data_IF_839598733369
#
_entry.id   IF_839598733369
#
_cell.length_a   1.000
_cell.length_b   1.000
_cell.length_c   1.000
_cell.angle_alpha   90.00
_cell.angle_beta   90.00
_cell.angle_gamma   90.00
#
_symmetry.space_group_name_H-M   'P 1'
#
loop_
_entity.id
_entity.type
_entity.pdbx_description
1 polymer ?
#
# COMPACT_ATOMS: atom_id res chain seq x y z
N UNK A 1 -25.37 39.80 -1.11
CA UNK A 1 -24.17 38.35 -1.30
C UNK A 1 -24.43 38.12 -2.78
N UNK A 2 -23.08 38.02 -3.53
CA UNK A 2 -22.58 37.41 -4.74
C UNK A 2 -21.91 36.44 -4.31
N UNK A 3 -22.64 35.35 -4.72
CA UNK A 3 -21.42 33.93 -5.21
C UNK A 3 -20.82 33.90 -6.02
N UNK A 4 -19.40 34.07 -6.24
CA UNK A 4 -18.58 34.47 -7.69
C UNK A 4 -18.51 32.88 -7.80
N UNK A 5 -17.78 32.97 -9.00
CA UNK A 5 -18.45 31.55 -9.66
C UNK A 5 -17.54 30.43 -9.22
N UNK A 6 -17.91 29.26 -9.03
CA UNK A 6 -17.06 28.12 -8.94
C UNK A 6 -17.07 26.61 -10.87
N UNK A 7 -15.68 27.94 -11.01
CA UNK A 7 -15.14 26.61 -12.62
C UNK A 7 -14.83 25.60 -11.84
N UNK A 8 -15.08 24.75 -12.39
CA UNK A 8 -14.62 23.20 -12.06
C UNK A 8 -14.59 22.68 -13.78
N UNK A 9 -12.84 22.85 -13.83
CA UNK A 9 -12.41 22.31 -15.30
C UNK A 9 -12.23 21.52 -15.13
N UNK A 10 -12.54 20.64 -15.89
CA UNK A 10 -12.94 18.78 -16.14
C UNK A 10 -12.10 18.75 -17.47
N UNK A 11 -10.74 18.48 -17.54
CA UNK A 11 -10.27 17.82 -18.65
C UNK A 11 -10.57 16.21 -18.60
N UNK A 12 -11.39 15.86 -19.25
CA UNK A 12 -11.80 14.15 -19.37
C UNK A 12 -11.07 14.59 -20.50
N UNK A 13 -10.39 12.95 -20.52
CA UNK A 13 -9.45 12.08 -20.95
C UNK A 13 -10.77 11.60 -22.20
N UNK A 14 -10.72 11.19 -23.43
CA UNK A 14 -11.45 10.52 -24.17
C UNK A 14 -11.74 8.91 -23.80
N UNK A 15 -11.93 8.69 -22.91
CA UNK A 15 -11.67 7.15 -22.42
C UNK A 15 -12.61 6.88 -21.37
N UNK A 16 -13.42 8.18 -21.02
CA UNK A 16 -14.72 8.07 -19.79
C UNK A 16 -15.86 7.85 -20.15
N UNK A 17 -15.90 8.29 -21.11
CA UNK A 17 -17.13 7.92 -21.67
C UNK A 17 -17.65 6.82 -21.90
N UNK A 18 -16.84 5.70 -22.46
CA UNK A 18 -17.51 4.58 -22.97
C UNK A 18 -17.64 3.77 -21.32
N UNK A 19 -17.56 3.63 -20.10
CA UNK A 19 -17.88 3.30 -18.86
C UNK A 19 -18.75 3.66 -18.72
N UNK A 20 -19.54 4.90 -18.28
CA UNK A 20 -20.63 5.64 -18.22
C UNK A 20 -21.79 4.65 -18.67
N UNK A 21 -21.84 4.12 -19.89
CA UNK A 21 -22.82 3.87 -20.85
C UNK A 21 -23.09 2.39 -20.20
N UNK A 22 -21.97 1.23 -20.06
CA UNK A 22 -22.14 -0.07 -19.04
C UNK A 22 -22.90 0.03 -18.10
N UNK A 23 -22.97 1.26 -17.06
CA UNK A 23 -23.30 1.00 -16.50
C UNK A 23 -24.88 1.51 -15.94
N UNK A 24 -25.54 2.37 -17.15
CA UNK A 24 -26.70 2.58 -17.33
C UNK A 24 -27.99 1.37 -17.91
N UNK A 25 -27.24 0.46 -18.63
CA UNK A 25 -27.78 -0.65 -19.27
C UNK A 25 -28.44 -2.47 -18.07
N UNK A 26 -27.62 -1.68 -16.68
CA UNK A 26 -27.90 -2.77 -16.10
C UNK A 26 -28.99 -2.55 -15.37
N UNK A 27 -29.72 -1.11 -15.16
CA UNK A 27 -30.83 -0.86 -14.35
C UNK A 27 -32.09 -1.00 -15.24
N UNK A 28 -32.06 -0.49 -15.97
CA UNK A 28 -32.84 -0.70 -16.56
C UNK A 28 -33.71 -2.58 -16.86
N UNK A 29 -32.90 -3.15 -16.68
CA UNK A 29 -32.93 -4.69 -16.68
C UNK A 29 -34.10 -5.30 -15.71
N UNK A 30 -34.28 -4.61 -14.62
CA UNK A 30 -34.62 -4.86 -13.06
C UNK A 30 -36.14 -4.42 -13.27
N UNK A 31 -36.36 -3.41 -14.11
CA UNK A 31 -38.15 -3.24 -14.67
C UNK A 31 -39.27 -3.45 -15.34
N UNK A 32 -38.70 -4.90 -15.93
CA UNK A 32 -39.36 -6.04 -16.89
C UNK A 32 -39.51 -6.93 -15.89
N UNK A 33 -41.16 -6.84 -15.84
CA UNK A 33 -41.73 -8.39 -15.21
C UNK A 33 -41.58 -9.56 -16.23
N UNK A 34 -41.23 -10.36 -15.40
CA UNK A 34 -40.71 -11.64 -16.67
C UNK A 34 -42.35 -12.20 -17.30
N UNK A 35 -42.65 -12.31 -18.55
CA UNK A 35 -43.59 -13.16 -19.33
C UNK A 35 -43.32 -14.41 -19.49
N UNK A 36 -43.97 -15.21 -17.91
CA UNK A 36 -44.01 -17.08 -17.99
C UNK A 36 -45.02 -16.86 -19.58
N UNK A 37 -44.68 -17.78 -20.41
CA UNK A 37 -45.90 -18.48 -20.76
C UNK A 37 -45.49 -18.53 -22.47
N UNK A 38 -44.56 -19.48 -23.23
CA UNK A 38 -45.07 -19.80 -24.54
C UNK A 38 -44.42 -21.56 -24.54
N UNK A 39 -45.60 -22.03 -24.53
CA UNK A 39 -45.60 -23.44 -24.77
C UNK A 39 -45.19 -24.02 -25.91
N UNK A 40 -44.93 -25.29 -26.62
CA UNK A 40 -44.22 -25.96 -27.38
C UNK A 40 -43.99 -25.85 -28.41
N UNK A 41 -42.84 -26.96 -28.31
CA UNK A 41 -42.49 -27.79 -29.65
C UNK A 41 -41.97 -28.72 -30.07
N UNK A 42 -41.67 -29.60 -30.25
CA UNK A 42 -41.32 -30.65 -30.68
C UNK A 42 -39.51 -31.15 -30.77
N UNK A 43 -39.36 -32.37 -29.94
CA UNK A 43 -38.51 -32.99 -29.97
C UNK A 43 -38.39 -33.58 -31.59
N UNK A 44 -36.77 -33.99 -32.16
CA UNK A 44 -36.60 -34.58 -32.94
C UNK A 44 -35.00 -34.94 -33.08
N UNK A 45 -34.89 -35.82 -32.48
CA UNK A 45 -33.82 -37.05 -32.81
C UNK A 45 -33.62 -37.35 -34.03
N UNK A 46 -32.60 -36.63 -34.82
CA UNK A 46 -32.06 -37.80 -36.06
C UNK A 46 -30.40 -37.98 -36.26
N UNK A 47 -30.21 -38.85 -36.01
CA UNK A 47 -28.53 -39.29 -37.00
C UNK A 47 -27.24 -38.19 -36.58
N UNK A 48 -26.54 -39.35 -35.96
CA UNK A 48 -25.14 -39.75 -36.55
C UNK A 48 -25.07 -40.17 -38.02
N UNK A 49 -23.80 -39.34 -39.26
CA UNK A 49 -23.12 -40.74 -39.65
C UNK A 49 -21.80 -39.59 -39.65
N UNK A 50 -20.35 -40.43 -39.22
CA UNK A 50 -19.03 -40.33 -38.79
C UNK A 50 -18.49 -40.15 -40.40
N UNK A 51 -17.29 -39.41 -40.45
CA UNK A 51 -16.07 -39.12 -41.14
C UNK A 51 -15.08 -38.62 -40.38
N UNK A 52 -14.22 -39.44 -40.55
CA UNK A 52 -12.79 -39.17 -39.79
C UNK A 52 -12.13 -37.97 -40.77
N UNK A 53 -11.03 -36.98 -40.06
CA UNK A 53 -10.05 -36.32 -40.24
C UNK A 53 -8.98 -35.89 -39.67
N UNK A 54 -8.01 -36.97 -39.75
CA UNK A 54 -6.59 -35.97 -39.07
C UNK A 54 -6.28 -34.89 -38.40
N UNK A 55 -4.94 -35.14 -37.40
CA UNK A 55 -4.68 -34.80 -37.29
C UNK A 55 -4.38 -33.05 -36.96
N UNK A 56 -4.67 -32.36 -35.83
CA UNK A 56 -3.34 -31.39 -35.17
C UNK A 56 -3.76 -31.05 -34.13
N UNK A 57 -2.62 -31.56 -33.02
CA UNK A 57 -2.88 -31.13 -31.47
C UNK A 57 -2.07 -30.20 -30.97
N UNK A 58 -3.27 -29.05 -31.80
CA UNK A 58 -2.69 -27.16 -31.34
C UNK A 58 -3.37 -27.22 -29.57
N UNK A 59 -3.16 -27.69 -28.43
CA UNK A 59 -2.97 -27.43 -27.00
C UNK A 59 -3.52 -26.10 -27.33
N UNK A 60 -5.14 -25.38 -26.81
CA UNK A 60 -5.37 -24.16 -26.05
C UNK A 60 -4.57 -23.79 -24.95
N UNK A 61 -3.64 -23.15 -24.71
CA UNK A 61 -3.31 -22.38 -23.60
C UNK A 61 -4.12 -21.65 -22.72
N UNK A 62 -4.86 -22.39 -21.97
CA UNK A 62 -5.36 -22.34 -21.01
C UNK A 62 -4.68 -20.74 -20.18
N UNK A 63 -5.11 -19.35 -20.55
CA UNK A 63 -5.07 -18.25 -19.63
C UNK A 63 -5.79 -18.40 -18.43
N UNK A 64 -4.44 -18.19 -17.41
CA UNK A 64 -4.92 -18.69 -15.56
C UNK A 64 -5.59 -16.95 -15.62
N UNK A 65 -6.44 -17.35 -15.08
CA UNK A 65 -7.18 -16.12 -14.42
C UNK A 65 -6.57 -16.09 -13.04
N UNK A 66 -5.85 -14.97 -12.91
CA UNK A 66 -5.33 -14.70 -11.79
C UNK A 66 -6.68 -13.89 -10.96
N UNK A 67 -6.71 -14.89 -10.10
CA UNK A 67 -8.09 -14.54 -8.91
C UNK A 67 -7.63 -13.44 -8.39
N UNK A 68 -8.18 -12.13 -8.60
CA UNK A 68 -7.97 -11.24 -7.97
C UNK A 68 -8.36 -11.51 -6.51
N UNK A 69 -7.17 -11.70 -5.36
CA UNK A 69 -7.81 -11.69 -3.88
C UNK A 69 -8.25 -9.91 -3.65
N UNK A 70 -9.85 -10.53 -3.29
CA UNK A 70 -10.39 -9.29 -2.45
C UNK A 70 -9.51 -8.82 -1.46
N UNK A 71 -9.00 -8.31 -1.12
CA UNK A 71 -8.32 -7.82 -0.37
C UNK A 71 -10.08 -7.24 1.04
N UNK A 72 -9.72 -8.28 2.08
CA UNK A 72 -10.31 -7.98 3.15
C UNK A 72 -10.06 -6.42 3.47
N UNK A 73 -10.62 -5.72 3.59
CA UNK A 73 -10.76 -4.25 4.23
C UNK A 73 -10.64 -5.15 5.74
N UNK A 74 -9.59 -5.45 6.38
CA UNK A 74 -9.76 -5.58 7.65
C UNK A 74 -9.39 -3.70 8.38
N UNK A 75 -10.18 -3.56 8.92
CA UNK A 75 -10.26 -2.62 9.75
C UNK A 75 -9.00 -2.03 9.90
N UNK A 76 -8.69 -0.95 9.70
CA UNK A 76 -6.93 -0.72 9.87
C UNK A 76 -7.36 0.43 11.31
N UNK A 77 -6.88 -0.57 12.56
CA UNK A 77 -7.10 -0.24 14.08
C UNK A 77 -6.32 0.43 13.82
N UNK A 78 -7.06 1.64 14.18
CA UNK A 78 -6.11 3.04 14.66
C UNK A 78 -5.19 2.96 15.16
N UNK A 79 -3.93 3.50 14.29
CA UNK A 79 -2.46 3.07 15.59
C UNK A 79 -2.58 3.67 16.93
N UNK A 80 -2.03 3.45 17.86
CA UNK A 80 -2.10 4.07 19.21
C UNK A 80 -1.75 5.51 18.99
N UNK A 81 -2.37 6.73 19.11
CA UNK A 81 -1.96 8.32 19.31
C UNK A 81 -0.85 8.40 20.15
N UNK A 82 0.64 8.08 19.42
CA UNK A 82 1.86 8.71 20.32
C UNK A 82 1.71 9.93 20.10
N UNK A 83 1.90 10.81 21.45
CA UNK A 83 1.96 11.94 21.68
C UNK A 83 3.62 12.16 21.64
N UNK A 84 3.44 12.99 20.57
CA UNK A 84 4.78 13.20 19.86
C UNK A 84 5.29 14.57 19.12
N UNK A 85 6.19 15.08 19.77
CA UNK A 85 6.81 16.71 19.67
C UNK A 85 8.03 16.58 18.69
N UNK A 86 8.24 17.29 17.62
CA UNK A 86 9.24 17.08 16.83
C UNK A 86 10.23 18.18 17.31
N UNK A 87 11.21 18.05 17.46
CA UNK A 87 12.74 19.21 17.84
C UNK A 87 13.54 19.16 16.66
N UNK A 88 12.96 19.70 15.46
CA UNK A 88 14.22 20.13 14.19
C UNK A 88 15.39 20.60 14.86
N UNK A 89 15.99 21.21 15.94
CA UNK A 89 16.82 21.69 16.19
C UNK A 89 17.82 20.63 16.95
N UNK A 90 17.08 19.35 17.55
CA UNK A 90 17.91 18.92 18.28
C UNK A 90 18.16 17.08 16.95
N UNK A 91 16.98 16.88 16.40
CA UNK A 91 17.25 15.90 15.43
C UNK A 91 17.42 16.10 13.95
N UNK A 92 17.36 17.25 13.75
CA UNK A 92 16.99 17.68 12.03
C UNK A 92 16.23 17.22 11.46
N UNK A 93 15.71 17.43 10.23
CA UNK A 93 14.32 16.78 9.27
C UNK A 93 15.14 15.74 8.46
N UNK A 94 13.99 14.46 8.25
CA UNK A 94 14.20 13.56 7.80
C UNK A 94 14.10 14.45 6.06
N UNK A 95 15.26 13.59 5.07
CA UNK A 95 15.49 14.23 3.99
C UNK A 95 14.47 13.10 3.13
N UNK A 96 14.36 14.12 2.10
CA UNK A 96 13.40 13.51 0.68
C UNK A 96 13.63 12.28 -0.15
N UNK A 97 15.32 12.31 -0.12
CA UNK A 97 16.21 11.35 -0.92
C UNK A 97 16.42 9.48 0.18
N UNK A 98 15.94 10.17 1.24
CA UNK A 98 16.33 9.03 2.03
C UNK A 98 15.22 7.75 1.62
N UNK A 99 16.09 6.39 1.63
CA UNK A 99 15.06 5.71 1.37
C UNK A 99 14.23 4.86 2.85
N UNK A 100 13.72 4.33 2.80
CA UNK A 100 12.16 3.70 4.14
C UNK A 100 13.44 3.55 5.40
N UNK A 101 14.46 2.84 5.07
CA UNK A 101 15.06 2.29 5.90
C UNK A 101 15.88 3.15 6.90
N UNK A 102 16.49 4.07 6.17
CA UNK A 102 17.17 5.19 7.04
C UNK A 102 15.78 6.14 7.44
N UNK A 103 14.75 6.42 7.23
CA UNK A 103 13.20 7.39 7.45
C UNK A 103 13.40 6.78 9.04
N UNK A 104 13.12 4.88 8.77
CA UNK A 104 12.30 4.70 9.87
C UNK A 104 13.28 4.85 10.75
N UNK A 105 14.73 4.22 10.74
CA UNK A 105 15.95 4.01 11.97
C UNK A 105 16.12 5.31 12.37
N UNK A 106 16.21 6.76 11.84
CA UNK A 106 16.11 8.37 12.18
C UNK A 106 14.99 7.77 13.32
N UNK A 107 13.98 7.86 12.35
CA UNK A 107 12.43 7.78 13.23
C UNK A 107 12.91 7.14 14.74
N UNK A 108 12.63 5.53 14.90
CA UNK A 108 13.19 5.21 15.99
C UNK A 108 14.25 5.69 16.82
N UNK A 109 15.14 6.28 16.37
CA UNK A 109 15.94 6.99 17.93
C UNK A 109 15.29 7.99 18.11
N UNK A 110 14.50 8.59 17.35
CA UNK A 110 14.16 10.03 17.68
C UNK A 110 12.75 9.91 18.94
N UNK A 111 11.85 9.02 18.81
CA UNK A 111 10.98 8.41 19.21
C UNK A 111 11.59 7.82 20.56
N UNK A 112 12.68 7.22 20.36
CA UNK A 112 13.29 6.87 21.70
C UNK A 112 13.70 7.54 22.39
N UNK A 113 14.35 8.69 21.99
CA UNK A 113 14.78 9.93 23.03
C UNK A 113 13.51 10.44 23.84
N UNK A 114 12.31 11.23 22.93
CA UNK A 114 11.25 11.72 23.38
C UNK A 114 10.26 11.09 23.95
N UNK A 115 9.68 10.21 23.91
CA UNK A 115 9.05 8.73 24.67
C UNK A 115 9.46 8.46 25.53
N UNK A 116 10.65 7.75 25.36
CA UNK A 116 11.55 6.82 26.45
C UNK A 116 11.60 5.58 26.09
N UNK A 117 10.44 5.18 25.19
CA UNK A 117 9.96 3.84 24.31
C UNK A 117 11.20 3.30 23.58
N UNK A 118 11.27 1.66 23.52
CA UNK A 118 12.59 1.89 22.73
C UNK A 118 12.29 0.54 21.74
N UNK A 119 10.93 0.30 21.40
CA UNK A 119 9.97 -0.60 20.77
C UNK A 119 8.31 -0.03 19.65
N UNK A 120 8.72 -0.09 18.56
CA UNK A 120 7.35 0.40 17.85
C UNK A 120 6.88 -0.81 16.83
N UNK A 121 5.74 -0.71 16.89
CA UNK A 121 5.43 -1.54 15.53
C UNK A 121 5.68 -0.83 14.58
N UNK A 122 5.51 -1.17 12.97
CA UNK A 122 6.07 -0.94 11.85
C UNK A 122 4.33 0.17 11.35
N UNK A 123 3.28 -0.27 11.72
CA UNK A 123 2.39 0.59 11.86
C UNK A 123 1.94 1.88 12.13
N UNK A 124 2.74 1.70 14.26
CA UNK A 124 2.50 2.93 14.72
C UNK A 124 4.10 4.21 13.47
N UNK A 125 4.90 3.05 13.56
CA UNK A 125 6.41 4.46 12.90
C UNK A 125 5.62 4.88 11.56
N UNK A 126 4.84 4.03 10.89
CA UNK A 126 4.11 4.93 10.10
C UNK A 126 3.54 5.90 9.64
N UNK A 127 2.81 5.32 11.03
CA UNK A 127 1.54 6.44 11.63
C UNK A 127 2.19 8.18 11.86
N UNK A 128 2.78 7.51 12.83
CA UNK A 128 3.80 8.96 13.25
C UNK A 128 4.77 9.97 12.09
N UNK A 129 5.17 8.70 11.23
CA UNK A 129 5.83 9.62 10.46
C UNK A 129 5.32 9.86 9.43
N UNK A 130 4.14 9.50 9.05
CA UNK A 130 3.12 10.31 7.82
C UNK A 130 2.39 11.38 8.59
N UNK A 131 2.29 11.16 10.11
CA UNK A 131 1.73 12.93 10.74
C UNK A 131 2.14 14.11 10.73
N UNK A 132 3.38 13.50 11.32
CA UNK A 132 4.83 14.53 11.05
C UNK A 132 5.59 15.15 9.98
N UNK A 133 5.61 14.12 9.09
CA UNK A 133 6.70 14.29 7.96
C UNK A 133 6.56 13.69 6.79
N UNK A 134 4.97 13.71 6.26
CA UNK A 134 4.32 13.48 5.21
C UNK A 134 5.18 14.20 3.84
N UNK A 135 5.26 15.74 4.01
CA UNK A 135 6.13 16.55 2.84
C UNK A 135 7.71 15.60 2.63
N UNK A 136 8.20 14.84 3.38
CA UNK A 136 9.59 13.97 2.73
C UNK A 136 9.08 12.66 2.39
N UNK A 137 7.55 12.64 2.08
CA UNK A 137 6.98 11.05 1.16
C UNK A 137 6.13 10.09 2.39
N UNK A 138 5.46 9.90 1.77
CA UNK A 138 4.71 8.73 2.49
C UNK A 138 4.91 7.49 2.55
N UNK A 139 5.35 6.59 3.93
CA UNK A 139 5.65 5.76 4.65
C UNK A 139 4.56 4.86 4.32
N UNK A 140 4.61 3.17 4.05
CA UNK A 140 3.30 2.28 4.47
C UNK A 140 4.23 1.08 5.52
N UNK A 141 2.97 0.99 6.62
CA UNK A 141 3.36 -0.25 7.14
C UNK A 141 3.92 -1.54 6.59
N UNK A 142 3.80 -1.74 5.88
CA UNK A 142 4.14 -3.11 4.67
C UNK A 142 5.32 -2.75 4.19
N UNK A 143 5.79 -1.63 3.54
CA UNK A 143 7.14 -1.25 3.50
C UNK A 143 7.96 -1.43 4.84
N UNK A 144 7.74 -0.77 5.73
CA UNK A 144 8.65 -0.90 7.07
C UNK A 144 8.53 -2.05 7.48
N UNK A 145 7.84 -2.87 7.60
CA UNK A 145 8.20 -4.38 7.96
C UNK A 145 9.08 -5.05 7.37
N UNK A 146 8.94 -5.15 6.10
CA UNK A 146 9.98 -5.41 4.51
C UNK A 146 11.20 -5.25 4.77
N UNK A 147 11.66 -3.59 4.80
CA UNK A 147 12.60 -3.14 4.55
C UNK A 147 13.40 -3.06 5.96
N UNK A 148 13.01 -3.29 7.13
CA UNK A 148 13.28 -3.67 8.50
C UNK A 148 13.84 -5.10 8.65
N UNK A 149 13.01 -5.94 7.91
CA UNK A 149 13.59 -7.32 7.71
C UNK A 149 14.44 -7.75 7.19
N UNK A 150 14.88 -6.35 5.69
CA UNK A 150 16.03 -6.85 5.34
C UNK A 150 17.18 -6.08 6.20
N UNK A 151 16.66 -5.27 6.51
CA UNK A 151 18.10 -4.54 7.63
C UNK A 151 18.47 -5.39 8.74
N UNK A 152 17.77 -6.35 9.26
CA UNK A 152 18.11 -7.35 10.14
C UNK A 152 19.44 -8.46 9.73
N UNK A 153 18.83 -8.24 8.10
CA UNK A 153 19.87 -9.38 7.99
C UNK A 153 21.30 -8.99 7.47
N UNK A 154 21.49 -7.74 7.40
CA UNK A 154 22.91 -7.20 7.38
C UNK A 154 23.97 -7.50 8.79
N UNK A 155 25.17 -7.38 8.20
CA UNK A 155 26.23 -7.59 9.77
C UNK A 155 27.00 -6.07 9.27
N UNK A 156 27.03 -5.63 10.62
CA UNK A 156 26.31 -5.52 11.76
C UNK A 156 24.91 -4.95 11.97
N UNK A 157 23.74 -5.78 12.30
CA UNK A 157 21.95 -5.68 11.82
C UNK A 157 21.92 -4.69 12.64
N UNK A 158 21.43 -3.70 12.68
CA UNK A 158 21.15 -2.20 13.03
C UNK A 158 19.98 -2.29 13.02
N UNK A 159 19.09 -3.36 13.31
CA UNK A 159 17.62 -3.55 13.73
C UNK A 159 17.33 -4.98 14.20
N UNK A 160 16.43 -5.33 15.38
CA UNK A 160 15.76 -6.27 15.45
C UNK A 160 14.65 -6.16 15.88
N UNK A 161 13.65 -7.16 16.08
CA UNK A 161 12.07 -7.24 16.48
C UNK A 161 11.72 -8.28 17.33
N UNK A 162 10.95 -7.82 18.48
CA UNK A 162 10.08 -8.79 19.52
C UNK A 162 9.09 -9.50 18.24
N UNK A 163 9.23 -10.79 17.82
CA UNK A 163 7.83 -11.41 17.65
C UNK A 163 7.14 -12.06 18.79
N UNK A 164 7.64 -12.06 19.92
CA UNK A 164 6.29 -11.85 20.85
C UNK A 164 5.41 -10.88 20.87
N UNK A 165 5.47 -9.97 20.36
CA UNK A 165 4.23 -8.94 20.37
C UNK A 165 3.90 -8.92 19.49
N UNK A 166 2.29 -8.69 19.38
CA UNK A 166 1.02 -8.46 18.23
C UNK A 166 0.47 -7.46 18.10
N UNK A 167 0.62 -6.21 16.98
CA UNK A 167 2.01 -6.61 16.16
C UNK A 167 3.43 -6.72 16.73
N UNK A 168 4.23 -7.04 15.76
CA UNK A 168 5.44 -7.14 15.96
C UNK A 168 6.37 -5.89 16.19
N UNK A 169 7.21 -5.98 17.34
CA UNK A 169 7.94 -4.41 17.37
C UNK A 169 9.01 -4.89 16.61
N UNK A 170 9.62 -3.18 16.80
CA UNK A 170 10.81 -3.49 16.26
C UNK A 170 11.77 -2.11 16.85
N UNK A 171 12.94 -2.53 17.14
CA UNK A 171 13.98 -1.70 18.31
C UNK A 171 15.49 -1.42 17.40
N UNK A 172 16.29 -0.15 17.60
CA UNK A 172 17.56 -0.40 17.54
C UNK A 172 18.49 -1.69 18.20
N UNK A 173 19.53 -1.77 17.42
CA UNK A 173 21.14 -2.39 18.13
C UNK A 173 21.91 -1.24 18.07
N UNK A 174 22.80 -1.65 18.54
CA UNK A 174 23.90 -1.01 19.28
C UNK A 174 24.58 -0.06 18.18
N UNK A 175 24.53 -1.40 16.72
CA UNK A 175 24.64 -0.97 15.47
C UNK A 175 23.78 0.25 14.76
N UNK A 176 22.55 -0.03 15.26
CA UNK A 176 21.66 0.95 14.82
C UNK A 176 21.44 2.67 14.92
N UNK A 177 21.86 2.27 16.51
CA UNK A 177 22.02 3.84 16.72
C UNK A 177 23.33 4.55 16.47
N UNK A 178 24.37 4.14 16.16
CA UNK A 178 25.57 4.62 15.23
C UNK A 178 24.90 5.53 14.08
N UNK A 179 24.29 3.91 13.34
CA UNK A 179 23.76 4.78 11.95
C UNK A 179 22.50 5.78 12.27
N UNK A 180 22.01 5.35 13.15
CA UNK A 180 20.83 6.49 13.26
C UNK A 180 21.19 8.13 13.99
N UNK A 181 22.31 8.02 14.75
CA UNK A 181 23.18 9.08 14.58
C UNK A 181 23.60 9.78 13.73
N UNK A 182 24.48 9.07 13.41
CA UNK A 182 24.79 9.87 11.88
C UNK A 182 24.08 10.17 10.89
N UNK A 183 22.83 9.45 10.66
CA UNK A 183 21.62 10.27 10.24
C UNK A 183 20.75 11.66 10.75
N UNK A 184 21.05 11.54 12.01
CA UNK A 184 20.48 12.84 12.77
C UNK A 184 22.13 14.26 12.32
N UNK A 185 23.20 13.61 11.99
CA UNK A 185 24.19 14.84 11.83
C UNK A 185 24.25 15.06 10.80
N UNK A 186 23.34 13.99 9.82
CA UNK A 186 23.20 14.36 8.75
C UNK A 186 22.02 14.86 8.26
N UNK A 187 21.19 15.07 9.15
CA UNK A 187 20.31 15.83 8.89
C UNK A 187 19.94 17.40 9.50
N UNK A 188 21.34 17.57 10.34
CA UNK A 188 21.18 18.64 11.14
C UNK A 188 21.93 19.58 10.10
N UNK A 189 22.80 19.08 9.40
CA UNK A 189 23.59 19.76 7.97
C UNK A 189 25.29 19.85 8.91
N UNK A 190 25.58 18.94 9.53
CA UNK A 190 26.76 18.97 9.94
C UNK A 190 27.65 17.70 8.84
N UNK A 191 27.01 17.14 8.16
CA UNK A 191 27.92 16.59 7.30
C UNK A 191 28.09 17.45 5.62
N UNK A 192 28.02 18.45 5.51
CA UNK A 192 28.06 19.75 4.41
C UNK A 192 29.82 20.12 4.74
N UNK A 193 30.95 19.71 5.68
CA UNK A 193 31.48 20.49 5.93
C UNK A 193 32.85 19.32 6.02
N UNK A 194 32.69 18.37 4.90
CA UNK A 194 33.74 17.21 4.70
C UNK A 194 33.46 17.84 2.81
N UNK A 195 33.95 18.40 2.34
CA UNK A 195 34.71 18.54 0.91
C UNK A 195 35.99 19.42 0.69
#
# INVERSE_FOLDING_TARGET
MKIQGFELELEGSREDAAVINEQLGRQLAGMLPPIEGIIEGKVEQVASPGQAHQDVDEKPKRKQSRKRRVASSGEAAEAPKIEYRHDSSKYGNPKQDWNVTKKVLWLLYVLKQEVGRDEFSAGELAGVFNLYFKQFGTIRASNVSRDLGSAKKKSPSPVADDPTKNPVTWYLTDAGNKNAQALVEEALGSDELKL
#
